data_IF_501974534456
#
_entry.id   IF_501974534456
#
_cell.length_a   1.000
_cell.length_b   1.000
_cell.length_c   1.000
_cell.angle_alpha   90.00
_cell.angle_beta   90.00
_cell.angle_gamma   90.00
#
_symmetry.space_group_name_H-M   'P 1'
#
loop_
_entity.id
_entity.type
_entity.pdbx_description
1 polymer ?
#
# COMPACT_ATOMS: atom_id res chain seq x y z
N UNK A 1 10.73 0.19 -19.82
CA UNK A 1 9.39 0.72 -19.36
C UNK A 1 8.71 0.08 -18.49
N UNK A 2 8.45 0.41 -17.19
CA UNK A 2 7.71 -0.01 -16.33
C UNK A 2 6.34 -0.46 -17.08
N UNK A 3 5.65 -1.65 -16.76
CA UNK A 3 4.24 -1.73 -17.69
C UNK A 3 3.39 -1.58 -16.57
N UNK A 4 2.28 -1.00 -16.91
CA UNK A 4 1.36 -0.44 -16.06
C UNK A 4 0.66 -1.28 -14.75
N UNK A 5 1.03 -2.48 -14.63
CA UNK A 5 0.92 -3.19 -12.74
C UNK A 5 2.02 -2.59 -12.43
N UNK A 6 2.98 -2.70 -12.58
CA UNK A 6 4.37 -1.94 -11.56
C UNK A 6 4.52 -0.78 -11.59
N UNK A 7 3.92 0.40 -12.31
CA UNK A 7 3.25 1.60 -12.72
C UNK A 7 2.77 1.74 -11.05
N UNK A 8 1.73 1.09 -11.27
CA UNK A 8 0.08 1.03 -10.11
C UNK A 8 0.85 0.38 -9.34
N UNK A 9 1.74 -0.05 -8.56
CA UNK A 9 2.40 -0.86 -7.48
C UNK A 9 3.56 -0.35 -6.70
N UNK A 10 4.10 0.93 -7.84
CA UNK A 10 5.16 1.95 -7.08
C UNK A 10 4.13 3.32 -6.50
N UNK A 11 3.21 3.45 -7.63
CA UNK A 11 1.96 4.55 -6.80
C UNK A 11 1.74 3.99 -5.28
N UNK A 12 1.09 3.03 -5.51
CA UNK A 12 0.76 2.58 -4.44
C UNK A 12 1.60 2.29 -2.67
N UNK A 13 3.13 1.84 -3.79
CA UNK A 13 4.11 1.92 -2.43
C UNK A 13 4.71 3.51 -1.78
N UNK A 14 4.53 4.38 -2.84
CA UNK A 14 4.32 5.60 -2.36
C UNK A 14 3.36 6.44 -1.83
N UNK A 15 2.32 6.15 -1.77
CA UNK A 15 1.12 6.66 -0.91
C UNK A 15 1.47 5.74 0.23
N UNK A 16 1.99 4.14 0.73
CA UNK A 16 1.83 3.91 1.61
C UNK A 16 3.10 4.77 2.79
N UNK A 17 4.54 4.75 2.31
CA UNK A 17 5.24 5.77 2.88
C UNK A 17 4.68 6.78 3.02
N UNK A 18 3.83 8.02 2.49
CA UNK A 18 2.94 8.68 3.02
C UNK A 18 2.20 8.69 4.07
N UNK A 19 1.48 7.47 4.34
CA UNK A 19 1.08 7.45 5.50
C UNK A 19 1.89 6.74 6.19
N UNK A 20 3.04 6.10 6.69
CA UNK A 20 4.02 6.60 7.66
C UNK A 20 4.62 7.39 8.02
N UNK A 21 4.81 8.29 7.05
CA UNK A 21 5.01 9.55 7.34
C UNK A 21 4.67 10.65 8.20
N UNK A 22 3.09 10.53 7.80
CA UNK A 22 1.70 11.40 8.14
C UNK A 22 1.98 10.69 9.88
N UNK A 23 1.89 9.25 9.83
CA UNK A 23 2.06 8.48 11.20
C UNK A 23 3.75 8.79 12.31
N UNK A 24 4.14 9.13 11.65
CA UNK A 24 5.05 9.65 12.52
C UNK A 24 5.23 11.11 12.80
N UNK A 25 4.95 12.11 12.31
CA UNK A 25 4.53 13.23 12.42
C UNK A 25 3.28 13.60 13.53
N UNK A 26 2.17 12.26 13.72
CA UNK A 26 1.20 12.60 14.28
C UNK A 26 1.31 11.32 15.00
N UNK A 27 1.47 11.09 16.26
CA UNK A 27 1.42 9.97 17.31
C UNK A 27 0.21 9.20 17.87
N UNK A 28 -0.81 10.16 17.87
CA UNK A 28 -2.08 9.82 18.15
C UNK A 28 -2.95 9.09 16.49
N UNK A 29 -2.15 8.92 15.46
CA UNK A 29 -2.59 8.48 14.30
C UNK A 29 -1.54 7.21 13.84
N UNK A 30 -1.02 7.40 14.58
CA UNK A 30 0.12 6.33 14.10
C UNK A 30 0.28 5.02 14.16
N UNK A 31 -0.85 4.23 14.76
CA UNK A 31 -1.01 2.88 14.18
C UNK A 31 -2.69 2.85 13.21
N UNK A 32 -3.34 3.65 13.24
CA UNK A 32 -4.03 3.54 11.94
C UNK A 32 -3.22 3.91 10.70
N UNK A 33 -2.59 4.95 10.64
CA UNK A 33 -1.41 5.13 9.31
C UNK A 33 -0.85 4.00 8.82
N UNK A 34 -0.42 2.90 10.31
CA UNK A 34 0.56 1.90 10.10
C UNK A 34 -0.33 1.01 9.30
N UNK A 35 -1.44 0.39 9.57
CA UNK A 35 -2.22 -0.18 9.23
C UNK A 35 -2.91 0.13 7.70
N UNK A 36 -2.84 1.67 7.53
CA UNK A 36 -3.26 2.32 6.22
C UNK A 36 -2.08 1.71 5.12
N UNK A 37 -1.04 2.20 5.76
CA UNK A 37 0.52 2.02 4.65
C UNK A 37 0.20 0.22 4.64
N UNK A 38 0.40 -0.47 5.36
CA UNK A 38 0.26 -1.82 5.30
C UNK A 38 -0.69 -2.43 4.34
N UNK A 39 -1.93 -2.05 4.63
CA UNK A 39 -3.02 -1.81 3.19
C UNK A 39 -2.55 -1.70 1.93
N UNK A 40 -2.06 -0.88 1.81
CA UNK A 40 -1.31 -0.01 0.62
C UNK A 40 -0.63 -0.86 -0.11
N UNK A 41 0.78 -1.22 0.74
CA UNK A 41 1.86 -2.39 0.08
C UNK A 41 1.32 -3.49 -0.04
N UNK A 42 0.03 -4.46 0.68
CA UNK A 42 -0.31 -5.59 -0.11
C UNK A 42 -1.34 -5.38 -1.24
N UNK A 43 -1.66 -4.41 -1.41
CA UNK A 43 -2.34 -4.20 -2.53
C UNK A 43 -1.78 -3.91 -3.71
N UNK A 44 -0.29 -3.47 -3.60
CA UNK A 44 0.97 -2.88 -4.52
C UNK A 44 1.79 -4.32 -5.41
N UNK A 45 1.53 -5.51 -4.01
CA UNK A 45 1.69 -6.72 -4.10
C UNK A 45 1.04 -7.66 -4.91
N UNK A 46 -0.19 -7.52 -4.74
CA UNK A 46 -1.13 -8.01 -5.42
C UNK A 46 -1.57 -7.22 -6.74
N UNK A 47 -1.53 -6.30 -6.79
CA UNK A 47 -1.57 -5.58 -8.34
C UNK A 47 0.00 -5.78 -9.45
N UNK A 48 0.84 -6.43 -8.71
CA UNK A 48 2.16 -6.47 -10.24
C UNK A 48 2.27 -7.73 -9.50
N UNK A 49 1.77 -8.69 -8.85
CA UNK A 49 2.08 -10.35 -9.12
C UNK A 49 0.25 -11.01 -9.87
N UNK A 50 -0.41 -10.52 -9.70
CA UNK A 50 -1.92 -10.73 -10.04
C UNK A 50 -2.97 -10.06 -9.66
N UNK A 51 -3.24 -9.38 -10.65
CA UNK A 51 -3.67 -8.20 -10.52
C UNK A 51 -5.17 -8.12 -11.17
N UNK A 52 -5.31 -9.48 -11.73
CA UNK A 52 -6.90 -9.50 -12.27
C UNK A 52 -7.22 -10.85 -10.49
N UNK A 53 -6.23 -10.91 -10.12
CA UNK A 53 -6.19 -11.96 -9.00
C UNK A 53 -7.91 -12.14 -7.61
N UNK A 54 -8.48 -12.46 -6.69
CA UNK A 54 -9.66 -12.56 -6.05
C UNK A 54 -8.82 -11.46 -4.75
N UNK A 55 -9.13 -10.23 -4.42
CA UNK A 55 -8.80 -10.46 -2.74
C UNK A 55 -8.77 -11.19 -1.47
N UNK A 56 -7.52 -11.31 -1.20
CA UNK A 56 -7.35 -12.49 -0.13
C UNK A 56 -8.48 -11.99 1.26
N UNK A 57 -9.19 -12.89 1.93
CA UNK A 57 -9.89 -12.35 2.85
C UNK A 57 -9.30 -12.26 4.10
N UNK A 58 -8.77 -10.62 4.54
CA UNK A 58 -8.02 -10.58 5.16
C UNK A 58 -9.07 -9.95 6.37
N UNK A 59 -9.12 -11.11 7.26
CA UNK A 59 -9.57 -10.83 8.45
C UNK A 59 -9.56 -10.10 9.80
#
# INVERSE_FOLDING_TARGET
MPNNAELAAELLRNAATFFRDVGTQNPALKNQMSESARTFETIADLVETDPVGKMPNIK
#
